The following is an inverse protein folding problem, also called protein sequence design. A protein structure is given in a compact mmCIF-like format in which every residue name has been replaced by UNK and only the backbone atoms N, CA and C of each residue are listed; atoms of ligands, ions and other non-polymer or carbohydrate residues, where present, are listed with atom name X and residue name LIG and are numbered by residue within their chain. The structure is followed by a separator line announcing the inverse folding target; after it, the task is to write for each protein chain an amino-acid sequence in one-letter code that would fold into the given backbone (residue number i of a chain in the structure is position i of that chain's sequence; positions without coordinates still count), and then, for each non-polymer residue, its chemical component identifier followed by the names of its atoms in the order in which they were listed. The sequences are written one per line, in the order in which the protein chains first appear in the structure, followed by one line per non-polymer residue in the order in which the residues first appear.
data_IF_648041276281
#
_entry.id   IF_648041276281
#
_cell.length_a   1.000
_cell.length_b   1.000
_cell.length_c   1.000
_cell.angle_alpha   90.00
_cell.angle_beta   90.00
_cell.angle_gamma   90.00
#
_symmetry.space_group_name_H-M   'P 1'
#
loop_
_entity.id
_entity.type
_entity.pdbx_description
1 polymer ?
#
# COMPACT_ATOMS: atom_id res chain seq x y z
N UNK A 1 8.45 18.54 5.79
CA UNK A 1 9.57 17.15 6.41
C UNK A 1 8.28 16.74 6.28
N UNK A 2 7.34 16.22 7.06
CA UNK A 2 6.50 15.18 7.08
C UNK A 2 5.98 15.02 5.69
N UNK A 3 5.54 15.46 5.03
CA UNK A 3 4.89 15.14 3.70
C UNK A 3 5.84 14.39 3.02
N UNK A 4 7.24 14.96 2.37
CA UNK A 4 8.15 14.39 1.64
C UNK A 4 8.81 13.07 2.18
N UNK A 5 9.18 12.92 3.85
CA UNK A 5 8.88 11.86 4.18
C UNK A 5 7.71 10.80 3.91
N UNK A 6 6.65 11.30 4.23
CA UNK A 6 5.35 10.37 3.92
C UNK A 6 5.42 9.65 2.23
N UNK A 7 5.68 10.59 1.67
CA UNK A 7 5.94 10.21 -0.10
C UNK A 7 7.42 8.96 0.30
N UNK A 8 8.22 9.57 0.10
CA UNK A 8 9.47 8.85 -0.07
C UNK A 8 9.49 7.14 0.90
N UNK A 9 8.79 7.31 1.70
CA UNK A 9 8.35 5.81 2.53
C UNK A 9 7.22 5.25 1.52
N UNK A 10 6.40 6.08 1.07
CA UNK A 10 5.44 5.18 0.37
C UNK A 10 6.36 4.57 -1.28
N UNK A 11 7.56 5.50 -1.48
CA UNK A 11 8.18 4.98 -3.29
C UNK A 11 9.12 3.67 -2.51
N UNK A 12 9.44 3.62 -1.15
CA UNK A 12 10.42 2.67 -0.65
C UNK A 12 9.36 1.75 -0.43
N UNK A 13 8.39 1.31 0.48
CA UNK A 13 7.79 0.32 0.24
C UNK A 13 6.96 -0.24 -1.21
N UNK A 14 7.15 0.49 -2.29
CA UNK A 14 6.78 -0.06 -3.29
C UNK A 14 8.15 -1.15 -4.25
N UNK A 15 9.04 -0.15 -4.00
CA UNK A 15 10.36 -0.70 -4.43
C UNK A 15 11.20 -2.15 -3.17
N UNK A 16 10.39 -2.23 -2.15
CA UNK A 16 10.71 -3.39 -1.13
C UNK A 16 9.35 -4.38 -1.67
N UNK A 17 8.64 -3.89 -1.78
CA UNK A 17 7.20 -4.98 -2.73
C UNK A 17 7.97 -5.59 -3.65
N UNK A 18 8.61 -4.47 -4.81
CA UNK A 18 8.48 -5.21 -6.14
C UNK A 18 9.92 -5.97 -6.25
N UNK A 19 10.80 -5.69 -5.21
CA UNK A 19 11.85 -6.34 -4.80
C UNK A 19 11.73 -8.23 -4.46
N UNK A 20 10.77 -8.08 -3.72
CA UNK A 20 9.66 -9.32 -2.89
C UNK A 20 9.03 -10.13 -3.89
N UNK A 21 8.36 -9.61 -4.75
CA UNK A 21 7.33 -10.07 -5.93
C UNK A 21 8.52 -10.79 -6.70
N UNK A 22 9.95 -9.91 -7.42
CA UNK A 22 10.82 -10.87 -8.04
C UNK A 22 11.73 -11.76 -7.67
N UNK A 23 11.65 -11.73 -6.30
CA UNK A 23 12.61 -13.15 -5.74
C UNK A 23 11.37 -14.29 -5.27
N UNK A 24 10.12 -13.87 -5.15
CA UNK A 24 9.56 -15.24 -5.04
C UNK A 24 8.66 -15.88 -5.85
N UNK A 25 7.99 -14.67 -7.01
CA UNK A 25 6.95 -15.02 -8.01
C UNK A 25 7.46 -14.99 -9.18
N UNK A 26 8.79 -14.43 -9.58
CA UNK A 26 9.59 -14.62 -10.95
C UNK A 26 9.29 -16.20 -11.45
N UNK A 27 8.66 -16.16 -12.39
CA UNK A 27 8.80 -17.70 -13.30
C UNK A 27 7.17 -18.12 -12.85
N UNK A 28 6.57 -18.34 -11.92
CA UNK A 28 4.93 -18.63 -11.76
C UNK A 28 3.86 -18.55 -12.85
N UNK A 29 3.18 -19.52 -13.30
CA UNK A 29 1.54 -18.74 -13.81
C UNK A 29 1.19 -18.10 -12.94
N UNK A 30 0.25 -16.97 -13.89
CA UNK A 30 -0.60 -15.94 -12.65
C UNK A 30 -1.78 -17.07 -12.61
N UNK A 31 -1.96 -17.11 -11.20
CA UNK A 31 -3.13 -17.99 -10.87
C UNK A 31 -3.80 -17.01 -9.56
N UNK A 32 -4.75 -17.79 -9.17
CA UNK A 32 -5.11 -16.94 -7.58
C UNK A 32 -4.27 -16.64 -6.95
N UNK A 33 -3.62 -17.61 -6.57
CA UNK A 33 -2.38 -18.19 -5.08
C UNK A 33 -1.45 -17.13 -5.86
N UNK A 34 -1.08 -16.59 -6.71
CA UNK A 34 -0.03 -15.91 -7.49
C UNK A 34 -0.21 -14.14 -7.07
N UNK A 35 -1.83 -14.23 -7.34
CA UNK A 35 -2.28 -12.67 -7.23
C UNK A 35 -2.37 -12.25 -5.55
N UNK A 36 -2.60 -13.18 -4.79
CA UNK A 36 -3.24 -13.36 -3.30
C UNK A 36 -1.66 -13.30 -2.62
N UNK A 37 -0.29 -13.82 -3.49
CA UNK A 37 0.95 -13.77 -2.68
C UNK A 37 0.96 -12.28 -2.89
N UNK A 38 1.14 -11.78 -4.25
CA UNK A 38 1.30 -10.26 -4.38
C UNK A 38 0.55 -9.57 -3.18
N UNK A 39 -0.54 -9.22 -3.27
CA UNK A 39 -1.36 -8.60 -2.76
C UNK A 39 -0.52 -8.19 -1.37
N UNK A 40 -0.11 -9.64 -0.90
CA UNK A 40 0.26 -10.24 0.64
C UNK A 40 1.53 -9.44 0.84
N UNK A 41 2.33 -9.43 -0.28
CA UNK A 41 3.81 -8.98 -0.24
C UNK A 41 3.87 -7.21 -0.37
N UNK A 42 2.70 -6.42 -1.31
CA UNK A 42 2.58 -5.09 -1.61
C UNK A 42 2.15 -4.51 -0.11
N UNK A 43 0.71 -4.95 0.72
CA UNK A 43 0.41 -4.82 1.72
C UNK A 43 1.41 -4.79 2.53
N UNK A 44 2.37 -6.08 3.01
CA UNK A 44 2.88 -6.27 3.92
C UNK A 44 3.83 -5.01 4.00
N UNK A 45 4.38 -4.56 2.89
CA UNK A 45 5.37 -4.00 2.39
C UNK A 45 4.97 -2.54 2.62
N UNK A 46 3.78 -2.29 2.27
CA UNK A 46 3.14 -0.92 3.02
C UNK A 46 2.92 -0.82 4.69
N UNK A 47 2.38 -1.96 5.00
CA UNK A 47 2.04 -1.88 6.49
C UNK A 47 3.48 -1.74 6.94
N UNK A 48 4.52 -2.44 6.90
CA UNK A 48 5.68 -2.24 7.84
C UNK A 48 6.37 -0.84 7.09
N UNK A 49 6.48 -0.25 6.35
CA UNK A 49 7.31 0.62 6.08
C UNK A 49 5.91 2.08 6.74
N UNK A 50 4.89 1.94 6.79
CA UNK A 50 3.93 2.86 6.85
C UNK A 50 4.09 3.13 8.65
N UNK A 51 4.05 1.61 9.03
CA UNK A 51 4.53 2.03 10.55
C UNK A 51 5.47 2.30 11.25
N UNK A 52 6.54 2.09 10.32
CA UNK A 52 8.12 2.54 10.69
C UNK A 52 8.07 3.90 10.80
N UNK A 53 7.53 4.59 9.36
CA UNK A 53 7.37 5.92 9.24
C UNK A 53 6.58 6.90 10.18
N UNK A 54 5.23 6.21 10.90
CA UNK A 54 4.74 6.36 12.00
C UNK A 54 5.49 6.76 13.13
N UNK A 55 6.12 5.71 13.51
CA UNK A 55 6.73 5.53 14.40
C UNK A 55 7.65 6.56 14.72
N UNK A 56 8.63 6.63 13.68
CA UNK A 56 9.67 7.70 13.89
C UNK A 56 9.44 8.93 14.20
N UNK A 57 7.97 9.74 13.11
CA UNK A 57 7.67 10.87 13.01
C UNK A 57 6.76 11.64 13.47
N UNK A 58 5.90 10.72 13.83
CA UNK A 58 4.87 10.87 14.55
C UNK A 58 4.32 11.51 15.88
N UNK A 59 5.42 10.64 16.38
CA UNK A 59 5.15 11.17 18.20
C UNK A 59 6.07 12.13 18.40
N UNK A 60 6.35 12.89 17.73
CA UNK A 60 6.88 14.41 18.09
C UNK A 60 6.36 15.55 18.00
N UNK A 61 5.00 15.28 17.16
CA UNK A 61 4.16 16.50 17.40
C UNK A 61 2.52 16.12 17.38
N UNK A 62 1.71 16.54 17.89
CA UNK A 62 0.24 16.17 18.44
C UNK A 62 -0.35 16.82 16.59
N UNK A 63 -0.77 15.92 15.63
CA UNK A 63 -1.14 16.20 14.59
C UNK A 63 -2.70 16.03 14.64
N UNK A 64 -3.05 16.87 13.91
CA UNK A 64 -4.98 16.71 14.19
C UNK A 64 -5.04 15.09 12.83
N UNK A 65 -6.26 15.06 13.14
CA UNK A 65 -6.76 13.28 12.46
C UNK A 65 -6.50 13.96 10.49
N UNK A 66 -7.01 15.10 10.02
CA UNK A 66 -7.24 15.13 8.79
C UNK A 66 -6.04 15.37 8.70
N UNK A 67 -5.02 15.76 8.53
CA UNK A 67 -3.76 16.16 8.72
C UNK A 67 -2.77 14.45 8.55
N UNK A 68 -3.28 13.53 9.49
CA UNK A 68 -3.01 12.19 9.38
C UNK A 68 -2.95 11.44 8.13
N UNK A 69 -4.53 11.54 7.36
CA UNK A 69 -5.08 10.96 6.70
C UNK A 69 -4.45 11.24 5.84
N UNK A 70 -3.86 12.90 5.26
CA UNK A 70 -3.59 13.33 4.39
C UNK A 70 -1.98 13.03 3.97
N UNK A 71 -1.38 12.80 5.12
CA UNK A 71 0.16 11.99 4.82
C UNK A 71 -0.53 10.57 4.33
N UNK A 72 -1.24 9.82 5.03
CA UNK A 72 -1.35 8.25 4.13
C UNK A 72 -1.61 8.09 2.81
N UNK A 73 -2.43 9.16 2.48
CA UNK A 73 -2.69 9.68 0.93
C UNK A 73 -1.45 9.64 0.19
N UNK A 74 -0.61 10.92 0.57
CA UNK A 74 0.39 11.10 0.01
C UNK A 74 1.45 9.47 0.23
N UNK A 75 1.83 9.03 1.23
CA UNK A 75 2.23 7.82 1.39
C UNK A 75 1.74 7.01 0.05
N UNK A 76 0.46 6.28 -0.35
CA UNK A 76 -0.04 5.64 -1.12
C UNK A 76 -0.11 5.90 -2.44
N UNK A 77 0.52 7.86 -2.63
CA UNK A 77 0.95 8.30 -3.77
C UNK A 77 1.73 7.90 -4.29
N UNK A 78 2.87 8.15 -3.41
CA UNK A 78 4.06 7.58 -3.23
C UNK A 78 4.35 6.18 -3.72
N UNK A 79 3.81 5.04 -3.17
CA UNK A 79 3.82 3.80 -3.73
C UNK A 79 3.04 3.74 -5.09
N UNK A 80 2.26 4.34 -5.41
CA UNK A 80 1.17 4.03 -7.01
C UNK A 80 2.45 4.99 -8.00
N UNK A 81 3.46 6.01 -7.94
CA UNK A 81 4.50 6.53 -8.39
C UNK A 81 5.63 5.14 -9.40
N UNK A 82 5.89 4.30 -8.09
CA UNK A 82 6.48 3.50 -8.94
C UNK A 82 5.68 2.09 -9.64
N UNK A 83 4.69 2.01 -8.92
CA UNK A 83 3.93 1.25 -10.15
C UNK A 83 3.38 1.29 -10.88
N UNK A 84 3.21 2.83 -11.54
CA UNK A 84 2.79 3.33 -12.79
C UNK A 84 3.85 3.57 -13.85
N UNK A 85 5.44 3.61 -13.08
CA UNK A 85 6.73 3.89 -13.73
C UNK A 85 7.39 2.27 -14.42
N UNK A 86 6.79 0.89 -13.45
CA UNK A 86 6.78 0.12 -13.88
C UNK A 86 5.94 -0.40 -15.20
N UNK A 87 4.40 -0.24 -15.32
CA UNK A 87 3.37 -0.42 -16.24
C UNK A 87 3.62 0.48 -17.40
N UNK A 88 4.05 -0.07 -18.30
CA UNK A 88 4.17 0.57 -19.27
C UNK A 88 3.83 -0.06 -20.58
N UNK A 89 3.13 0.37 -22.07
CA UNK A 89 2.31 1.47 -21.55
C UNK A 89 0.78 1.66 -20.43
N UNK A 90 0.72 2.04 -19.97
CA UNK A 90 -0.69 1.67 -19.13
C UNK A 90 -1.48 2.79 -19.88
N UNK A 91 -2.86 1.87 -19.91
CA UNK A 91 -4.00 2.51 -20.18
C UNK A 91 -4.55 3.64 -19.18
N UNK A 92 -5.02 5.29 -19.27
CA UNK A 92 -5.16 6.02 -18.42
C UNK A 92 -6.27 5.38 -17.39
N UNK A 93 -7.15 4.63 -17.71
CA UNK A 93 -7.81 3.99 -16.78
C UNK A 93 -7.49 3.04 -16.01
N UNK A 94 -6.42 2.26 -15.97
CA UNK A 94 -5.31 1.52 -15.53
C UNK A 94 -4.63 2.26 -14.35
N UNK A 95 -3.89 3.70 -15.04
CA UNK A 95 -3.55 4.25 -14.07
C UNK A 95 -4.18 5.00 -12.66
N UNK A 96 -5.73 5.59 -13.34
CA UNK A 96 -6.48 5.86 -12.11
C UNK A 96 -6.98 4.80 -11.52
N UNK A 97 -7.07 3.52 -11.65
CA UNK A 97 -7.35 1.96 -10.48
C UNK A 97 -6.29 1.70 -9.82
N UNK A 98 -4.98 1.98 -10.25
CA UNK A 98 -4.24 1.76 -9.86
C UNK A 98 -3.77 2.39 -8.36
N UNK A 99 -3.62 3.81 -8.78
CA UNK A 99 -3.29 5.54 -7.88
C UNK A 99 -4.26 4.69 -6.97
N UNK A 100 -5.51 4.77 -7.58
CA UNK A 100 -6.68 4.87 -6.32
C UNK A 100 -6.49 3.31 -5.39
N UNK A 101 -6.41 2.14 -5.72
CA UNK A 101 -6.00 1.38 -4.96
C UNK A 101 -5.16 1.34 -4.00
N UNK A 102 -3.68 1.97 -4.29
CA UNK A 102 -2.57 1.98 -3.38
C UNK A 102 -2.88 3.41 -2.19
N UNK A 103 -3.80 4.33 -2.55
CA UNK A 103 -4.21 5.27 -1.66
C UNK A 103 -5.34 4.49 -0.67
N UNK A 104 -5.84 3.75 -1.11
CA UNK A 104 -7.21 3.32 -0.36
C UNK A 104 -6.42 2.58 0.60
N UNK A 105 -5.97 1.09 0.20
CA UNK A 105 -4.89 0.37 1.14
C UNK A 105 -4.07 1.29 1.97
N UNK A 106 -3.13 2.13 1.65
CA UNK A 106 -2.37 3.26 2.76
C UNK A 106 -3.44 3.65 3.49
N UNK A 107 -4.55 4.29 3.02
CA UNK A 107 -5.35 4.95 4.21
C UNK A 107 -5.92 3.99 5.37
N UNK A 108 -6.31 2.79 4.75
CA UNK A 108 -7.15 2.15 5.56
C UNK A 108 -6.20 1.61 6.59
N UNK A 109 -4.51 0.76 5.85
CA UNK A 109 -4.04 0.72 6.88
C UNK A 109 -3.73 1.54 8.21
N UNK A 110 -3.20 2.88 7.57
CA UNK A 110 -2.72 4.39 8.54
C UNK A 110 -4.31 4.40 9.24
N UNK A 111 -5.03 3.94 8.85
CA UNK A 111 -6.41 4.21 10.13
C UNK A 111 -6.04 3.08 11.06
N UNK A 112 -6.49 1.95 10.75
CA UNK A 112 -6.19 0.89 11.62
C UNK A 112 -5.17 0.90 12.82
N UNK A 113 -3.77 1.54 12.10
CA UNK A 113 -2.49 1.65 12.73
C UNK A 113 -3.18 2.97 14.10
N UNK A 114 -3.86 4.22 13.80
CA UNK A 114 -4.63 4.57 14.39
C UNK A 114 -5.09 4.25 15.57
N UNK A 115 -6.33 3.36 15.70
CA UNK A 115 -7.14 2.59 16.01
C UNK A 115 -6.56 1.41 17.12
N UNK A 116 -5.63 0.78 16.41
CA UNK A 116 -4.18 0.18 17.38
C UNK A 116 -4.46 0.82 19.17
N UNK A 117 -4.49 2.23 19.20
CA UNK A 117 -4.41 2.43 20.54
C UNK A 117 -5.71 2.19 21.26
N UNK A 118 -6.65 2.01 20.55
CA UNK A 118 -8.64 1.30 21.38
C UNK A 118 -8.65 -0.35 21.37
N UNK A 119 -7.94 -0.49 20.69
CA UNK A 119 -7.75 -2.35 20.08
C UNK A 119 -6.51 -3.14 19.41
N UNK A 120 -5.97 -3.52 20.26
CA UNK A 120 -5.01 -4.83 19.60
C UNK A 120 -5.24 -5.28 18.22
N UNK A 121 -6.51 -5.52 18.51
CA UNK A 121 -7.19 -6.40 17.24
C UNK A 121 -7.56 -5.77 15.55
N UNK A 122 -7.67 -4.13 15.98
CA UNK A 122 -7.75 -3.54 14.94
C UNK A 122 -6.21 -3.20 13.55
N UNK A 123 -5.51 -3.84 13.93
CA UNK A 123 -4.58 -4.34 12.98
C UNK A 123 -4.71 -5.84 12.33
N UNK A 124 -4.68 -6.66 12.52
CA UNK A 124 -4.84 -7.92 11.62
C UNK A 124 -6.36 -7.64 10.84
N UNK A 125 -7.45 -6.84 11.53
CA UNK A 125 -8.48 -6.54 10.86
C UNK A 125 -7.87 -5.81 9.62
N UNK A 126 -7.14 -4.70 9.82
CA UNK A 126 -7.41 -3.98 8.50
C UNK A 126 -6.01 -4.23 7.23
N UNK A 127 -5.22 -5.27 8.12
CA UNK A 127 -4.66 -5.72 7.17
C UNK A 127 -5.05 -7.28 6.27
N UNK A 128 -6.36 -7.45 6.68
CA UNK A 128 -6.94 -8.90 6.16
C UNK A 128 -7.86 -7.97 4.80
N UNK A 129 -8.41 -6.57 5.58
CA UNK A 129 -9.29 -6.04 4.73
C UNK A 129 -8.18 -5.31 3.37
N UNK A 130 -6.76 -5.09 3.90
CA UNK A 130 -6.27 -4.60 2.61
C UNK A 130 -5.99 -5.33 1.72
N UNK A 131 -5.83 -6.40 2.28
CA UNK A 131 -4.92 -7.85 1.36
C UNK A 131 -6.71 -7.96 0.57
N UNK A 132 -7.43 -8.17 1.26
CA UNK A 132 -8.84 -8.61 0.41
C UNK A 132 -9.01 -7.52 -0.77
N UNK A 133 -8.91 -6.42 -0.29
CA UNK A 133 -9.62 -5.32 -1.38
C UNK A 133 -8.48 -4.92 -2.51
N UNK A 134 -6.84 -5.45 -2.42
CA UNK A 134 -6.23 -5.48 -3.20
C UNK A 134 -6.00 -6.57 -4.14
N UNK A 135 -6.02 -7.79 -3.46
CA UNK A 135 -6.44 -9.20 -4.16
C UNK A 135 -7.80 -8.99 -5.19
N UNK A 136 -8.82 -8.54 -4.70
CA UNK A 136 -9.82 -8.45 -5.71
C UNK A 136 -9.55 -7.71 -6.95
N UNK A 137 -9.05 -5.85 -6.69
CA UNK A 137 -8.68 -5.69 -7.58
C UNK A 137 -7.56 -6.16 -8.33
N UNK A 138 -6.20 -7.23 -8.01
CA UNK A 138 -5.40 -7.59 -8.72
C UNK A 138 -6.68 -9.01 -9.75
N UNK A 139 -7.45 -8.85 -9.08
CA UNK A 139 -8.79 -10.34 -9.80
C UNK A 139 -9.57 -9.43 -11.27
N UNK A 140 -9.91 -8.37 -10.98
CA UNK A 140 -10.38 -7.63 -11.65
C UNK A 140 -9.73 -7.47 -12.78
N UNK A 141 -8.54 -6.45 -12.34
CA UNK A 141 -7.56 -5.92 -13.45
C UNK A 141 -7.35 -7.89 -14.13
N UNK A 142 -6.22 -8.94 -13.69
CA UNK A 142 -6.27 -9.57 -14.57
C UNK A 142 -7.45 -10.26 -15.01
N UNK A 143 -8.17 -10.31 -14.96
CA UNK A 143 -9.54 -10.41 -15.90
C UNK A 143 -9.73 -9.74 -17.03
N UNK A 144 -9.16 -8.31 -17.72
CA UNK A 144 -9.52 -7.31 -18.65
C UNK A 144 -8.29 -7.28 -19.46
N UNK A 145 -7.07 -8.58 -18.68
CA UNK A 145 -6.31 -8.89 -19.83
C UNK A 145 -6.16 -9.50 -20.27
#
# INVERSE_FOLDING_TARGET
MLLFTALIYGILAAGAAFLLESLFLTGLSLNILVLIAGAILEEGAKFIFLFQWRKRFLPLVPILLPYQLFLFTLFGVGFAMVEISLAVPPKISILLSLTSIHILTSLLLGSFLILKKSSPIMLPLGFILAISLHTTYNFIVASLQ
#
